data_IF_955469505104
#
_entry.id   IF_955469505104
#
_cell.length_a   1.000
_cell.length_b   1.000
_cell.length_c   1.000
_cell.angle_alpha   90.00
_cell.angle_beta   90.00
_cell.angle_gamma   90.00
#
_symmetry.space_group_name_H-M   'P 1'
#
loop_
_entity.id
_entity.type
_entity.pdbx_description
1 polymer ?
#
# COMPACT_ATOMS: atom_id res chain seq x y z
N UNK A 1 0.39 58.27 3.07
CA UNK A 1 1.56 57.13 3.01
C UNK A 1 0.81 55.79 3.60
N UNK A 2 0.50 55.72 4.68
CA UNK A 2 0.41 54.09 5.69
C UNK A 2 -0.70 53.81 4.95
N UNK A 3 -1.81 54.33 4.30
CA UNK A 3 -2.88 54.06 3.51
C UNK A 3 -2.91 53.20 2.13
N UNK A 4 -2.05 53.40 1.41
CA UNK A 4 -1.02 53.25 0.14
C UNK A 4 -0.69 51.77 0.56
N UNK A 5 0.03 51.75 1.85
CA UNK A 5 0.89 50.67 2.02
C UNK A 5 0.19 49.19 2.77
N UNK A 6 -1.05 49.99 3.36
CA UNK A 6 -2.05 48.92 3.95
C UNK A 6 -2.84 48.66 2.67
N UNK A 7 -3.44 48.99 1.56
CA UNK A 7 -4.38 48.63 -0.02
C UNK A 7 -3.01 47.82 0.06
N UNK A 8 -1.99 48.03 -0.56
CA UNK A 8 -0.71 47.12 -1.05
C UNK A 8 -0.75 45.72 0.09
N UNK A 9 -0.92 45.71 1.17
CA UNK A 9 -0.89 44.51 1.64
C UNK A 9 -1.88 43.63 2.19
N UNK A 10 -3.07 44.56 2.30
CA UNK A 10 -4.39 43.78 2.21
C UNK A 10 -4.47 42.98 0.54
N UNK A 11 -4.71 43.58 -0.38
CA UNK A 11 -4.46 43.55 -1.78
C UNK A 11 -3.35 42.14 -1.81
N UNK A 12 -2.50 41.99 -1.63
CA UNK A 12 -1.37 40.66 -1.23
C UNK A 12 -1.88 39.90 -0.60
N UNK A 13 -2.42 39.95 0.45
CA UNK A 13 -2.89 39.33 1.52
C UNK A 13 -4.00 38.14 0.97
N UNK A 14 -5.00 38.76 0.08
CA UNK A 14 -6.20 38.70 -0.51
C UNK A 14 -5.61 37.45 -1.53
N UNK A 15 -4.46 38.27 -2.31
CA UNK A 15 -4.28 37.15 -3.29
C UNK A 15 -3.25 35.96 -3.12
N UNK A 16 -2.73 36.10 -1.73
CA UNK A 16 -2.08 34.92 -0.82
C UNK A 16 -3.12 34.10 -0.78
N UNK A 17 -4.19 34.44 0.03
CA UNK A 17 -5.19 33.51 0.42
C UNK A 17 -5.65 32.54 -0.50
N UNK A 18 -5.63 33.38 -2.17
CA UNK A 18 -6.59 32.49 -3.17
C UNK A 18 -5.30 31.62 -3.88
N UNK A 19 -3.77 32.32 -3.93
CA UNK A 19 -3.19 31.47 -4.44
C UNK A 19 -2.39 29.92 -4.19
N UNK A 20 -2.40 30.13 -2.70
CA UNK A 20 -2.23 28.95 -1.67
C UNK A 20 -3.17 27.91 -1.71
N UNK A 21 -4.37 27.80 -2.07
CA UNK A 21 -5.11 26.53 -2.16
C UNK A 21 -5.33 26.50 -3.89
N UNK A 22 -4.82 27.33 -4.66
CA UNK A 22 -4.53 26.73 -6.32
C UNK A 22 -2.94 25.81 -6.07
N UNK A 23 -1.83 26.36 -5.54
CA UNK A 23 -0.97 25.72 -5.69
C UNK A 23 -0.78 24.35 -4.76
N UNK A 24 -1.70 24.02 -3.83
CA UNK A 24 -2.21 23.04 -3.26
C UNK A 24 -3.10 22.33 -3.93
N UNK A 25 -3.42 22.72 -4.63
CA UNK A 25 -5.04 21.56 -6.01
C UNK A 25 -3.17 21.09 -6.72
N UNK A 26 -2.55 21.93 -7.31
CA UNK A 26 -1.37 21.39 -8.66
C UNK A 26 -0.59 20.36 -7.73
N UNK A 27 -0.29 20.77 -6.89
CA UNK A 27 0.80 19.75 -5.87
C UNK A 27 -0.24 18.38 -5.72
N UNK A 28 -0.92 18.60 -5.20
CA UNK A 28 -1.99 17.30 -5.19
C UNK A 28 -1.78 16.66 -6.10
N UNK A 29 -2.44 17.17 -7.38
CA UNK A 29 -2.86 16.59 -8.62
C UNK A 29 -1.35 15.72 -9.34
N UNK A 30 -0.75 15.81 -8.27
CA UNK A 30 0.97 15.49 -9.00
C UNK A 30 1.39 14.29 -8.90
N UNK A 31 0.07 14.29 -7.08
CA UNK A 31 0.90 12.60 -6.69
C UNK A 31 0.31 11.66 -7.13
N UNK A 32 0.75 10.39 -6.76
CA UNK A 32 -0.32 9.23 -7.35
C UNK A 32 -1.26 9.11 -6.60
N UNK A 33 -2.22 8.10 -6.92
CA UNK A 33 -3.19 7.97 -5.91
C UNK A 33 -3.15 7.20 -4.68
N UNK A 34 -2.12 6.53 -4.71
CA UNK A 34 -1.69 5.86 -3.34
C UNK A 34 -1.76 6.90 -2.49
N UNK A 35 -0.26 7.47 -2.65
CA UNK A 35 0.02 8.94 -1.93
C UNK A 35 -1.28 9.66 -1.44
N UNK A 36 -1.68 10.19 -2.24
CA UNK A 36 -3.08 11.39 -2.10
C UNK A 36 -4.21 10.23 -0.78
N UNK A 37 -4.10 8.79 -0.77
CA UNK A 37 -5.37 7.87 -0.08
C UNK A 37 -5.05 7.94 1.25
N UNK A 38 -3.07 7.41 0.98
CA UNK A 38 -2.67 6.70 2.34
C UNK A 38 -1.46 7.91 3.18
N UNK A 39 -1.43 9.22 3.22
CA UNK A 39 -0.50 9.95 3.56
C UNK A 39 -1.22 11.41 3.46
N UNK A 40 -1.34 12.28 4.57
CA UNK A 40 -0.85 13.85 4.50
C UNK A 40 -2.57 14.19 5.13
N UNK A 41 -3.21 15.35 4.68
CA UNK A 41 -4.02 15.62 4.88
C UNK A 41 -5.67 15.27 4.41
N UNK A 42 -5.48 14.74 3.54
CA UNK A 42 -6.44 14.07 2.67
C UNK A 42 -6.74 12.25 2.36
N UNK A 43 -5.63 12.27 3.45
CA UNK A 43 -5.68 10.36 3.56
C UNK A 43 -7.40 9.97 3.80
N UNK A 44 -7.43 8.54 3.16
CA UNK A 44 -9.39 8.31 2.93
C UNK A 44 -9.75 7.68 4.15
N UNK A 45 -10.43 7.83 4.77
CA UNK A 45 -11.30 7.37 5.97
C UNK A 45 -11.90 5.76 5.22
N UNK A 46 -11.52 5.75 4.34
CA UNK A 46 -12.17 4.18 4.08
C UNK A 46 -10.36 3.43 4.29
N UNK A 47 -10.79 1.66 3.87
CA UNK A 47 -9.74 0.97 3.78
C UNK A 47 -9.36 1.35 2.54
N UNK A 48 -8.11 1.13 1.81
CA UNK A 48 -7.60 1.27 0.89
C UNK A 48 -6.92 0.20 0.04
N UNK A 49 -7.94 -0.29 -1.15
CA UNK A 49 -6.99 -1.30 -1.87
C UNK A 49 -5.88 -0.81 -2.56
N UNK A 50 -4.65 -2.06 -2.00
CA UNK A 50 -3.21 -1.37 -2.81
C UNK A 50 -2.92 -2.85 -3.53
N UNK A 51 -2.40 -3.08 -4.71
CA UNK A 51 -1.64 -3.87 -5.58
C UNK A 51 0.01 -4.08 -5.53
N UNK A 52 0.10 -5.25 -4.75
CA UNK A 52 1.59 -5.81 -4.64
C UNK A 52 1.94 -7.17 -5.05
N UNK A 53 3.22 -6.86 -5.35
CA UNK A 53 3.70 -8.39 -5.95
C UNK A 53 4.51 -8.56 -5.06
N UNK A 54 4.03 -10.36 -4.32
CA UNK A 54 4.95 -10.78 -3.48
C UNK A 54 5.88 -11.17 -4.41
N UNK A 55 7.39 -11.71 -4.43
CA UNK A 55 7.40 -12.57 -4.91
C UNK A 55 9.06 -13.49 -4.22
N UNK A 56 9.36 -14.41 -4.43
CA UNK A 56 10.13 -15.76 -3.83
C UNK A 56 11.16 -16.20 -4.13
N UNK A 57 11.68 -14.78 -5.39
CA UNK A 57 13.20 -14.54 -5.60
C UNK A 57 13.41 -13.54 -5.82
N UNK A 58 14.26 -12.95 -4.80
CA UNK A 58 15.16 -11.66 -4.89
C UNK A 58 15.97 -12.05 -5.67
N UNK A 59 16.40 -10.92 -6.56
CA UNK A 59 18.09 -11.54 -7.67
C UNK A 59 19.17 -11.86 -6.66
N UNK A 60 19.32 -11.78 -5.60
CA UNK A 60 20.45 -12.10 -4.43
C UNK A 60 20.47 -12.91 -3.37
N UNK A 61 19.34 -13.34 -3.30
CA UNK A 61 19.93 -14.28 -2.17
C UNK A 61 19.55 -15.78 -2.88
N UNK A 62 20.64 -16.49 -2.94
CA UNK A 62 20.78 -17.94 -3.61
C UNK A 62 20.34 -18.99 -2.86
N UNK A 63 19.34 -18.93 -1.26
CA UNK A 63 19.27 -20.10 -0.55
C UNK A 63 17.73 -20.12 -0.71
N UNK A 64 17.32 -21.46 -1.30
CA UNK A 64 16.04 -21.59 -0.88
C UNK A 64 15.79 -21.61 0.65
N UNK A 65 15.25 -20.48 0.71
CA UNK A 65 14.68 -20.15 2.39
C UNK A 65 13.41 -20.87 3.09
N UNK A 66 13.56 -21.69 3.67
CA UNK A 66 12.40 -22.78 3.82
C UNK A 66 11.36 -21.33 4.41
N UNK A 67 11.67 -20.48 5.34
CA UNK A 67 10.83 -19.29 5.95
C UNK A 67 11.45 -17.95 5.52
N UNK A 68 10.15 -17.36 5.23
CA UNK A 68 10.70 -15.81 4.42
C UNK A 68 10.03 -15.14 5.43
N UNK A 69 10.30 -14.15 6.15
CA UNK A 69 10.16 -13.29 6.82
C UNK A 69 10.08 -11.63 6.44
N UNK A 70 8.96 -11.14 6.39
CA UNK A 70 9.11 -9.41 6.79
C UNK A 70 8.28 -8.28 6.57
N UNK A 71 7.96 -7.61 6.38
CA UNK A 71 7.05 -6.23 6.46
C UNK A 71 6.72 -5.85 5.68
N UNK A 72 4.84 -5.93 4.65
CA UNK A 72 4.86 -5.70 4.06
C UNK A 72 5.04 -3.78 3.05
N UNK A 73 4.44 -3.17 4.70
CA UNK A 73 4.84 -1.88 4.95
C UNK A 73 6.17 -1.44 4.15
N UNK A 74 7.12 -1.95 4.80
CA UNK A 74 8.75 -1.92 4.30
C UNK A 74 8.96 -2.63 2.64
N UNK A 75 8.38 -2.94 2.24
CA UNK A 75 8.31 -3.41 0.89
C UNK A 75 7.76 -2.74 0.25
N UNK A 76 6.63 -2.00 0.59
CA UNK A 76 5.60 -1.35 0.05
C UNK A 76 6.76 0.11 -0.45
N UNK A 77 7.58 0.42 0.93
CA UNK A 77 8.03 1.66 0.54
C UNK A 77 9.52 1.71 0.38
N UNK A 78 9.57 0.65 -0.51
CA UNK A 78 11.16 0.52 -0.53
C UNK A 78 11.71 1.31 -1.91
N UNK A 79 11.01 1.66 -2.61
CA UNK A 79 11.12 2.76 -3.83
C UNK A 79 11.44 3.87 -3.86
N UNK A 80 10.16 4.89 -2.97
CA UNK A 80 9.50 5.76 -2.48
C UNK A 80 9.62 5.93 -1.37
N UNK A 81 9.98 7.03 -0.70
CA UNK A 81 10.08 7.18 1.50
C UNK A 81 9.33 8.99 1.21
N UNK A 82 8.96 9.31 0.28
CA UNK A 82 8.20 10.46 0.23
C UNK A 82 6.86 10.55 1.16
N UNK A 83 6.09 9.87 0.68
CA UNK A 83 4.29 9.53 0.84
C UNK A 83 4.45 8.10 1.62
N UNK A 84 5.06 7.75 2.66
CA UNK A 84 5.27 6.18 3.19
C UNK A 84 3.69 5.79 3.37
N UNK A 85 3.44 4.84 3.37
CA UNK A 85 2.36 3.73 3.23
C UNK A 85 2.20 2.89 4.50
N UNK A 86 1.08 3.64 5.69
CA UNK A 86 1.17 3.15 6.96
C UNK A 86 0.13 2.59 7.15
N UNK A 87 -0.28 2.32 8.56
CA UNK A 87 -1.75 1.62 9.06
C UNK A 87 -1.71 0.39 9.48
N UNK A 88 -2.97 -0.29 8.97
CA UNK A 88 -3.17 -1.68 9.35
C UNK A 88 -3.91 -2.72 8.46
N UNK A 89 -2.98 -4.15 8.07
CA UNK A 89 -3.79 -4.70 6.74
C UNK A 89 -4.84 -5.47 7.46
N UNK A 90 -5.79 -5.24 6.78
CA UNK A 90 -7.13 -5.55 7.21
C UNK A 90 -7.46 -6.94 6.77
N UNK A 91 -6.92 -6.61 5.48
CA UNK A 91 -7.31 -8.50 4.28
C UNK A 91 -6.39 -8.12 3.05
N UNK A 92 -5.91 -9.74 2.73
CA UNK A 92 -5.19 -9.82 1.53
C UNK A 92 -6.04 -10.71 0.46
N UNK A 93 -6.33 -10.29 -0.84
CA UNK A 93 -6.69 -11.07 -1.71
C UNK A 93 -5.95 -11.44 -2.23
N UNK A 94 -6.73 -13.24 -1.63
CA UNK A 94 -5.84 -14.12 -2.40
C UNK A 94 -6.59 -14.43 -4.28
N UNK A 95 -5.62 -14.44 -5.07
CA UNK A 95 -6.26 -15.04 -6.27
C UNK A 95 -5.34 -16.20 -6.78
N UNK A 96 -5.70 -17.29 -6.58
CA UNK A 96 -4.98 -18.78 -7.22
C UNK A 96 -5.20 -19.90 -7.86
N UNK A 97 -4.91 -20.45 -8.20
CA UNK A 97 -5.54 -21.48 -8.78
C UNK A 97 -5.04 -23.12 -8.17
N UNK A 98 -6.24 -23.28 -7.35
CA UNK A 98 -6.21 -24.65 -6.56
C UNK A 98 -6.44 -25.76 -7.13
N UNK A 99 -6.27 -27.08 -6.80
CA UNK A 99 -6.41 -28.25 -7.33
C UNK A 99 -8.04 -28.62 -6.47
N UNK A 100 -8.71 -28.95 -7.92
CA UNK A 100 -10.50 -29.13 -7.29
C UNK A 100 -10.35 -30.25 -6.35
N UNK A 101 -10.89 -29.87 -5.33
CA UNK A 101 -11.37 -30.84 -4.23
C UNK A 101 -12.08 -32.41 -4.72
N UNK A 102 -12.87 -32.20 -6.04
CA UNK A 102 -13.18 -33.18 -6.51
C UNK A 102 -13.13 -33.58 -7.83
N UNK A 103 -11.90 -33.23 -8.28
CA UNK A 103 -10.98 -33.86 -9.41
C UNK A 103 -9.76 -33.14 -9.36
N UNK A 104 -8.87 -34.31 -8.92
CA UNK A 104 -7.49 -33.73 -8.97
C UNK A 104 -6.76 -33.85 -10.04
N UNK A 105 -7.20 -33.69 -11.74
CA UNK A 105 -6.58 -33.51 -12.65
C UNK A 105 -7.19 -31.70 -12.91
N UNK A 106 -8.01 -31.11 -12.54
CA UNK A 106 -8.34 -29.86 -12.73
C UNK A 106 -8.19 -29.04 -11.11
N UNK A 107 -8.05 -27.77 -11.90
CA UNK A 107 -7.79 -26.31 -11.31
C UNK A 107 -8.81 -25.35 -11.17
N UNK A 108 -9.42 -25.09 -9.74
CA UNK A 108 -10.66 -24.26 -9.65
C UNK A 108 -9.40 -22.98 -9.37
N UNK A 109 -9.94 -21.55 -9.88
CA UNK A 109 -9.69 -20.30 -9.53
C UNK A 109 -10.68 -19.92 -8.59
N UNK A 110 -9.83 -20.29 -7.12
CA UNK A 110 -10.70 -19.27 -5.91
C UNK A 110 -9.89 -17.97 -5.79
N UNK A 111 -10.96 -16.94 -5.69
CA UNK A 111 -10.89 -15.88 -5.17
C UNK A 111 -11.24 -15.30 -3.44
N UNK A 112 -11.04 -15.61 -2.82
CA UNK A 112 -11.07 -15.06 -1.17
C UNK A 112 -10.23 -14.13 -0.87
N UNK A 113 -10.89 -13.43 -0.19
CA UNK A 113 -10.36 -12.16 0.91
C UNK A 113 -10.10 -12.86 1.93
N UNK A 114 -8.77 -13.15 2.51
CA UNK A 114 -8.00 -13.61 4.18
C UNK A 114 -7.93 -12.50 5.27
N UNK A 115 -8.26 -12.86 6.13
CA UNK A 115 -8.20 -11.75 7.21
C UNK A 115 -6.58 -11.78 7.90
N UNK A 116 -6.35 -11.19 8.35
CA UNK A 116 -5.04 -11.01 9.08
C UNK A 116 -5.12 -11.91 10.31
N UNK A 117 -3.87 -12.94 10.08
CA UNK A 117 -3.78 -14.31 10.93
C UNK A 117 -4.21 -15.06 10.79
N UNK A 118 -5.22 -15.31 9.02
CA UNK A 118 -5.62 -16.62 8.60
C UNK A 118 -4.63 -17.39 8.08
N UNK A 119 -4.26 -18.38 7.58
CA UNK A 119 -2.89 -19.20 6.68
C UNK A 119 -3.54 -19.16 5.62
N UNK A 120 -3.24 -18.77 4.65
CA UNK A 120 -3.29 -18.93 3.36
C UNK A 120 -1.66 -19.34 2.37
N UNK A 121 -2.51 -20.61 1.58
CA UNK A 121 -1.19 -21.03 0.89
C UNK A 121 -1.41 -20.77 -0.67
N UNK A 122 0.38 -20.50 -0.58
CA UNK A 122 0.36 -19.60 -1.93
C UNK A 122 1.35 -20.40 -2.63
N UNK A 123 1.25 -20.72 -3.51
CA UNK A 123 2.15 -21.65 -4.57
C UNK A 123 2.92 -22.76 -3.86
N UNK A 124 2.24 -23.47 -2.71
CA UNK A 124 3.17 -24.72 -2.19
C UNK A 124 3.37 -24.49 -0.69
N UNK A 125 3.63 -22.49 -0.02
CA UNK A 125 3.76 -22.48 0.86
C UNK A 125 2.93 -21.88 1.62
N UNK A 126 3.20 -21.63 3.23
CA UNK A 126 1.67 -21.55 4.07
C UNK A 126 2.12 -19.54 4.19
N UNK A 127 1.66 -19.04 3.82
CA UNK A 127 1.59 -17.60 3.90
C UNK A 127 0.80 -16.85 5.41
N UNK A 128 1.38 -16.24 6.32
CA UNK A 128 0.56 -15.73 6.95
C UNK A 128 1.25 -13.99 7.55
N UNK A 129 -0.03 -13.33 7.47
CA UNK A 129 0.08 -11.68 8.29
C UNK A 129 -0.55 -11.45 9.11
N UNK A 130 0.02 -10.31 9.42
CA UNK A 130 -0.47 -9.60 11.18
C UNK A 130 -0.77 -8.22 10.39
N UNK A 131 -1.82 -7.70 11.18
CA UNK A 131 -2.36 -6.32 11.15
C UNK A 131 -1.22 -5.24 11.12
N UNK A 132 -0.20 -5.64 11.42
CA UNK A 132 0.79 -4.48 11.62
C UNK A 132 1.98 -5.09 10.31
N UNK A 133 0.80 -5.38 9.28
CA UNK A 133 2.20 -5.81 8.22
C UNK A 133 3.21 -7.03 8.38
N UNK A 134 3.25 -7.08 9.06
CA UNK A 134 4.57 -8.16 9.26
C UNK A 134 4.01 -9.84 9.23
N UNK A 135 4.77 -10.45 7.94
CA UNK A 135 4.52 -11.77 7.50
C UNK A 135 5.68 -12.49 7.42
N UNK A 136 4.95 -14.24 7.51
CA UNK A 136 6.03 -15.42 7.38
C UNK A 136 5.83 -16.14 6.21
N UNK A 137 6.36 -16.84 5.50
CA UNK A 137 5.86 -17.43 4.30
C UNK A 137 6.69 -18.74 3.95
N UNK A 138 6.38 -20.11 5.49
CA UNK A 138 6.95 -21.01 5.38
C UNK A 138 6.91 -22.07 3.92
N UNK A 139 7.57 -22.66 3.68
CA UNK A 139 7.66 -24.01 2.26
C UNK A 139 8.14 -25.19 3.25
N UNK A 140 7.88 -26.29 2.52
CA UNK A 140 7.66 -27.44 3.08
C UNK A 140 9.11 -27.85 2.13
N UNK A 141 10.07 -28.38 2.84
CA UNK A 141 11.50 -28.72 2.32
C UNK A 141 11.50 -29.68 1.49
#
# INVERSE_FOLDING_TARGET
MISRSLRHVVLALIVFIWIVPFVALITTSLRSEVASKTAGFWTAFTPTELGHRFSTHEKNEAEKLTVMTGNIFERLNKDDSSFPVTGDVNSILFKGRIPDPENPDKTILIRKLVPAGEVMNVRGGDFVFQENGDFTWTFPE
#
